data_IF_564931162298
#
_entry.id   IF_564931162298
#
_cell.length_a   1.000
_cell.length_b   1.000
_cell.length_c   1.000
_cell.angle_alpha   90.00
_cell.angle_beta   90.00
_cell.angle_gamma   90.00
#
_symmetry.space_group_name_H-M   'P 1'
#
loop_
_entity.id
_entity.type
_entity.pdbx_description
1 polymer ?
#
# COMPACT_ATOMS: atom_id res chain seq x y z
N UNK A 1 20.49 5.58 -7.97
CA UNK A 1 19.59 5.67 -6.35
C UNK A 1 19.85 6.75 -5.10
N UNK A 2 18.34 6.85 -4.72
CA UNK A 2 18.86 8.33 -3.78
C UNK A 2 19.44 7.73 -1.98
N UNK A 3 20.61 7.70 -2.32
CA UNK A 3 21.37 7.07 -0.65
C UNK A 3 20.89 7.72 0.30
N UNK A 4 20.23 8.37 0.52
CA UNK A 4 19.28 9.41 1.74
C UNK A 4 18.20 9.52 1.83
N UNK A 5 17.54 8.39 1.22
CA UNK A 5 15.72 7.99 0.83
C UNK A 5 15.45 6.78 0.92
N UNK A 6 14.35 6.77 2.55
CA UNK A 6 13.89 5.19 2.51
C UNK A 6 13.24 4.81 1.68
N UNK A 7 13.78 3.79 1.36
CA UNK A 7 12.90 2.95 0.11
C UNK A 7 12.41 1.80 0.67
N UNK A 8 10.58 1.77 0.61
CA UNK A 8 10.02 0.22 0.63
C UNK A 8 9.99 -0.13 -0.47
N UNK A 9 10.24 -1.75 -0.89
CA UNK A 9 9.50 -2.33 -2.29
C UNK A 9 8.50 -3.32 -2.08
N UNK A 10 7.80 -3.43 -3.31
CA UNK A 10 6.17 -3.91 -3.11
C UNK A 10 6.60 -5.48 -3.55
N UNK A 11 6.40 -6.81 -2.91
CA UNK A 11 6.31 -8.03 -3.42
C UNK A 11 5.30 -8.61 -3.85
N UNK A 12 4.63 -8.79 -4.65
CA UNK A 12 3.50 -9.39 -5.05
C UNK A 12 2.79 -10.83 -4.63
N UNK A 13 2.03 -10.73 -4.28
CA UNK A 13 2.36 -12.70 -3.80
C UNK A 13 1.65 -13.62 -4.74
N UNK A 14 1.42 -13.37 -5.52
CA UNK A 14 1.91 -14.15 -7.10
C UNK A 14 3.43 -14.40 -7.06
N UNK A 15 4.47 -13.83 -6.46
CA UNK A 15 5.27 -14.32 -7.15
C UNK A 15 5.74 -15.61 -6.36
N UNK A 16 5.58 -15.82 -5.65
CA UNK A 16 6.35 -16.90 -4.87
C UNK A 16 5.07 -17.57 -3.83
N UNK A 17 4.75 -18.79 -3.95
CA UNK A 17 4.31 -19.95 -3.51
C UNK A 17 4.31 -20.17 -1.72
N UNK A 18 5.16 -19.71 -1.53
CA UNK A 18 5.46 -20.44 0.16
C UNK A 18 6.03 -19.27 1.35
N UNK A 19 5.72 -19.80 2.21
CA UNK A 19 6.30 -18.63 3.43
C UNK A 19 7.95 -18.24 2.75
N UNK A 20 8.58 -19.69 2.65
CA UNK A 20 10.09 -19.51 2.88
C UNK A 20 10.81 -18.97 1.43
N UNK A 21 10.22 -19.23 0.36
CA UNK A 21 10.22 -18.23 -1.06
C UNK A 21 9.84 -16.57 -0.53
N UNK A 22 8.76 -16.18 -0.03
CA UNK A 22 8.46 -14.81 0.43
C UNK A 22 9.56 -14.63 1.07
N UNK A 23 10.25 -15.27 2.36
CA UNK A 23 10.96 -14.71 3.26
C UNK A 23 12.53 -15.03 2.56
N UNK A 24 13.08 -15.34 1.80
CA UNK A 24 13.98 -15.37 0.94
C UNK A 24 14.03 -14.32 0.14
N UNK A 25 13.13 -13.75 -0.79
CA UNK A 25 12.95 -12.40 -1.46
C UNK A 25 13.07 -11.54 -0.70
N UNK A 26 12.68 -11.63 0.51
CA UNK A 26 12.98 -10.32 1.59
C UNK A 26 14.04 -9.83 1.93
N UNK A 27 14.78 -10.94 2.54
CA UNK A 27 16.54 -11.07 2.76
C UNK A 27 17.38 -10.39 1.47
N UNK A 28 16.69 -11.10 0.20
CA UNK A 28 17.41 -10.36 -0.75
C UNK A 28 17.26 -8.74 -1.08
N UNK A 29 16.19 -8.52 -0.96
CA UNK A 29 15.98 -7.06 -0.65
C UNK A 29 16.95 -6.18 0.03
N UNK A 30 16.98 -6.75 1.16
CA UNK A 30 17.43 -6.27 2.40
C UNK A 30 19.10 -5.78 2.23
N UNK A 31 19.13 -6.84 1.45
CA UNK A 31 20.67 -7.26 1.49
C UNK A 31 21.21 -6.22 0.64
N UNK A 32 20.31 -5.27 -0.50
CA UNK A 32 20.49 -4.46 -1.69
C UNK A 32 20.32 -3.45 -1.09
N UNK A 33 19.68 -3.36 0.18
CA UNK A 33 20.05 -1.73 0.88
C UNK A 33 18.27 -1.00 0.59
N UNK A 34 16.94 -2.47 0.72
CA UNK A 34 15.79 -1.95 0.62
C UNK A 34 15.82 -1.87 2.40
N UNK A 35 14.65 0.02 2.67
CA UNK A 35 14.87 -0.45 4.14
C UNK A 35 13.43 -1.08 4.59
N UNK A 36 12.29 -1.06 3.85
CA UNK A 36 10.92 -2.22 4.15
C UNK A 36 10.66 -2.72 3.13
N UNK A 37 9.48 -3.43 3.36
CA UNK A 37 9.29 -4.19 2.56
C UNK A 37 7.59 -3.87 2.48
N UNK A 38 6.88 -3.54 1.56
CA UNK A 38 5.50 -3.43 1.54
C UNK A 38 4.77 -4.88 1.00
N UNK A 39 3.58 -5.00 1.49
CA UNK A 39 3.42 -6.85 1.83
C UNK A 39 2.20 -6.74 0.43
N UNK A 40 1.92 -5.33 0.12
CA UNK A 40 0.69 -5.73 -1.25
C UNK A 40 -0.48 -6.33 -0.64
N UNK A 41 -0.52 -7.57 -1.05
CA UNK A 41 -2.26 -8.53 -1.10
C UNK A 41 -1.71 -9.79 -0.35
N UNK A 42 -0.81 -9.62 0.62
CA UNK A 42 -0.45 -11.07 1.09
C UNK A 42 -1.20 -11.36 2.16
N UNK A 43 -1.63 -12.42 2.34
CA UNK A 43 -1.98 -13.36 3.61
C UNK A 43 -1.84 -12.68 4.48
N UNK A 44 -2.33 -12.53 5.87
CA UNK A 44 -1.63 -12.22 7.02
C UNK A 44 -1.13 -12.98 7.53
N UNK A 45 -1.17 -15.07 7.51
CA UNK A 45 -0.16 -15.60 7.86
C UNK A 45 1.23 -15.35 7.22
N UNK A 46 1.09 -15.10 6.17
CA UNK A 46 2.51 -14.80 5.41
C UNK A 46 3.21 -13.36 6.37
N UNK A 47 2.57 -12.52 6.13
CA UNK A 47 3.14 -10.96 6.84
C UNK A 47 3.28 -11.44 8.70
N UNK A 48 2.67 -12.23 9.32
CA UNK A 48 3.43 -12.45 10.45
C UNK A 48 4.60 -13.84 10.40
N UNK A 49 4.35 -14.05 9.94
CA UNK A 49 5.33 -15.15 9.56
C UNK A 49 6.86 -14.70 9.14
N UNK A 50 6.57 -13.50 8.31
CA UNK A 50 7.80 -12.89 7.95
C UNK A 50 8.33 -11.79 8.84
N UNK A 51 7.51 -11.22 10.01
CA UNK A 51 7.86 -10.20 10.94
C UNK A 51 8.25 -10.52 12.07
N UNK A 52 8.40 -12.18 12.26
CA UNK A 52 9.04 -13.31 13.34
C UNK A 52 10.76 -13.21 13.02
N UNK A 53 10.97 -12.45 11.58
CA UNK A 53 12.18 -11.98 11.42
C UNK A 53 12.47 -10.80 11.31
N UNK A 54 11.94 -10.02 12.45
CA UNK A 54 12.76 -8.50 12.34
C UNK A 54 12.64 -7.62 11.19
N UNK A 55 11.75 -8.34 10.21
CA UNK A 55 11.77 -7.78 8.71
C UNK A 55 10.69 -6.27 8.68
N UNK A 56 11.12 -4.95 8.59
CA UNK A 56 10.04 -3.72 8.76
C UNK A 56 9.43 -3.93 7.49
N UNK A 57 7.96 -4.23 7.66
CA UNK A 57 6.93 -4.15 7.08
C UNK A 57 5.96 -3.01 6.56
N UNK A 58 5.53 -2.95 5.43
CA UNK A 58 4.29 -2.06 5.55
C UNK A 58 3.33 -2.85 4.90
N UNK A 59 1.82 -2.86 5.73
CA UNK A 59 0.71 -3.08 5.61
C UNK A 59 0.02 -2.67 4.19
N UNK A 60 -0.90 -3.13 4.14
CA UNK A 60 -2.01 -2.64 2.59
C UNK A 60 -3.42 -2.82 3.16
N UNK A 61 -4.40 -2.16 3.10
CA UNK A 61 -5.75 -2.11 3.24
C UNK A 61 -6.49 -1.76 2.60
N UNK A 62 -8.28 -1.46 2.43
CA UNK A 62 -8.99 -1.05 1.81
C UNK A 62 -9.16 -1.02 0.27
N UNK A 63 -9.16 -1.04 -1.09
CA UNK A 63 -9.22 -1.69 -2.04
C UNK A 63 -7.19 -1.71 -2.48
N UNK A 64 -7.60 -3.24 -2.45
CA UNK A 64 -6.56 -3.92 -2.66
C UNK A 64 -6.29 -4.15 -4.09
N UNK A 65 -5.73 -4.08 -5.29
CA UNK A 65 -5.80 -4.35 -6.70
C UNK A 65 -5.74 -5.47 -7.04
N UNK A 66 -4.60 -6.18 -6.72
CA UNK A 66 -4.52 -7.60 -6.88
C UNK A 66 -5.97 -8.67 -6.23
N UNK A 67 -6.82 -8.02 -5.03
CA UNK A 67 -8.13 -8.74 -4.29
C UNK A 67 -9.27 -7.98 -5.60
N UNK A 68 -9.27 -7.40 -6.24
CA UNK A 68 -10.06 -6.43 -6.77
C UNK A 68 -11.33 -8.00 -7.46
N UNK A 69 -11.25 -8.87 -7.99
CA UNK A 69 -12.70 -10.29 -7.98
C UNK A 69 -12.65 -10.68 -6.75
N UNK A 70 -12.40 -10.06 -5.37
CA UNK A 70 -13.29 -9.96 -3.80
C UNK A 70 -13.52 -8.97 -3.76
N UNK A 71 -13.59 -7.70 -4.77
CA UNK A 71 -14.69 -6.86 -4.03
C UNK A 71 -15.60 -6.87 -5.14
N UNK A 72 -15.47 -7.34 -6.08
CA UNK A 72 -16.20 -7.48 -7.37
C UNK A 72 -16.34 -5.95 -8.76
N UNK A 73 -14.55 -5.94 -8.48
CA UNK A 73 -14.03 -5.33 -9.55
C UNK A 73 -13.68 -4.12 -8.38
N UNK A 74 -12.73 -3.26 -9.68
CA UNK A 74 -12.39 -1.94 -9.53
C UNK A 74 -13.28 -0.85 -8.40
N UNK A 75 -13.28 -0.60 -7.46
CA UNK A 75 -14.03 0.30 -6.85
C UNK A 75 -13.86 0.43 -5.37
N UNK A 76 -13.99 1.65 -5.02
CA UNK A 76 -13.81 2.17 -3.49
C UNK A 76 -14.41 0.95 -2.38
N UNK A 77 -13.68 0.86 -1.75
CA UNK A 77 -14.35 -0.07 -0.64
C UNK A 77 -14.83 0.35 1.19
N UNK A 78 -15.50 0.58 1.84
CA UNK A 78 -15.29 0.66 3.41
C UNK A 78 -16.70 1.83 3.53
N UNK A 79 -17.26 1.69 2.74
CA UNK A 79 -18.77 2.88 2.50
C UNK A 79 -20.27 2.23 3.46
N UNK A 80 -19.73 0.69 4.14
CA UNK A 80 -20.83 0.56 4.77
C UNK A 80 -19.84 0.42 6.08
N UNK A 81 -20.72 0.48 7.49
CA UNK A 81 -20.27 -0.02 8.84
C UNK A 81 -19.48 -1.38 8.69
N UNK A 82 -20.41 -1.89 8.31
CA UNK A 82 -19.39 -3.98 8.08
C UNK A 82 -18.11 -3.47 7.97
N UNK A 83 -18.34 -2.96 6.72
CA UNK A 83 -16.82 -2.95 5.45
C UNK A 83 -15.49 -1.92 5.91
N UNK A 84 -16.26 -0.94 7.34
CA UNK A 84 -15.30 0.11 7.74
C UNK A 84 -15.05 -0.91 9.12
N UNK A 85 -15.59 -1.60 9.52
CA UNK A 85 -15.03 -2.29 10.68
C UNK A 85 -14.05 -3.18 10.40
N UNK A 86 -14.19 -4.26 9.16
CA UNK A 86 -13.44 -5.05 8.46
C UNK A 86 -12.21 -4.70 8.32
N UNK A 87 -12.15 -2.91 7.53
CA UNK A 87 -10.67 -2.46 7.72
C UNK A 87 -9.91 -1.97 9.34
N UNK A 88 -10.94 -1.26 10.32
CA UNK A 88 -10.62 -1.03 11.14
C UNK A 88 -9.69 -3.06 11.56
N UNK A 89 -10.41 -3.34 11.85
CA UNK A 89 -9.79 -5.03 11.90
C UNK A 89 -8.65 -5.31 11.47
N UNK A 90 -8.24 -5.28 10.40
CA UNK A 90 -7.65 -5.75 9.67
C UNK A 90 -5.85 -4.70 9.91
N UNK A 91 -6.67 -3.35 9.83
CA UNK A 91 -5.61 -2.67 10.60
C UNK A 91 -5.02 -3.03 11.90
N UNK A 92 -5.43 -3.31 12.91
CA UNK A 92 -5.65 -3.84 14.47
C UNK A 92 -4.48 -4.72 14.06
N UNK A 93 -4.85 -6.45 13.40
CA UNK A 93 -3.86 -7.46 13.08
C UNK A 93 -2.70 -6.81 12.63
N UNK A 94 -2.41 -6.24 11.50
CA UNK A 94 -1.03 -5.52 11.46
C UNK A 94 -0.12 -5.23 12.31
N UNK A 95 -0.74 -3.85 13.23
CA UNK A 95 -0.25 -3.57 13.68
C UNK A 95 0.47 -3.94 15.12
N UNK A 96 -0.95 -5.17 15.35
CA UNK A 96 -0.30 -6.17 16.17
C UNK A 96 0.69 -7.57 15.73
N UNK A 97 0.94 -7.26 14.46
CA UNK A 97 2.09 -7.91 13.71
C UNK A 97 3.33 -7.18 14.10
N UNK A 98 3.05 -5.95 14.06
CA UNK A 98 4.79 -5.01 14.54
C UNK A 98 4.66 -4.29 12.84
N UNK A 99 3.45 -4.18 11.84
CA UNK A 99 3.65 -3.25 10.69
C UNK A 99 3.80 -2.05 11.03
N UNK A 100 4.75 -0.97 10.59
CA UNK A 100 5.13 0.05 10.84
C UNK A 100 4.64 1.00 10.29
N UNK A 101 4.26 0.88 9.13
CA UNK A 101 2.98 1.84 8.25
C UNK A 101 2.04 0.57 7.61
N UNK A 102 1.15 1.46 7.36
CA UNK A 102 0.13 0.62 6.68
C UNK A 102 -0.53 1.73 5.51
N UNK A 103 -0.63 1.51 4.47
CA UNK A 103 -1.27 2.73 3.07
C UNK A 103 -2.35 1.86 2.99
N UNK A 104 -3.24 2.77 2.86
CA UNK A 104 -4.66 2.75 2.76
C UNK A 104 -5.56 3.32 1.58
N UNK A 105 -5.44 2.45 1.21
CA UNK A 105 -6.47 2.82 -0.98
C UNK A 105 -7.95 2.58 -0.46
N UNK A 106 -8.49 3.62 -1.46
CA UNK A 106 -9.87 4.02 -2.02
C UNK A 106 -10.58 3.60 -1.06
N UNK A 107 -10.41 4.10 0.13
CA UNK A 107 -11.52 4.22 1.69
C UNK A 107 -12.30 5.36 1.57
N UNK A 108 -13.45 5.40 2.10
CA UNK A 108 -13.95 7.43 2.77
C UNK A 108 -13.33 7.77 3.51
N UNK A 109 -13.09 9.25 3.34
CA UNK A 109 -11.73 9.91 3.98
C UNK A 109 -12.01 10.28 5.65
N UNK A 110 -13.43 10.08 5.61
CA UNK A 110 -14.05 10.08 7.23
C UNK A 110 -13.46 8.80 7.96
N UNK A 111 -13.30 7.68 7.13
CA UNK A 111 -12.95 6.38 7.85
C UNK A 111 -11.69 6.43 8.25
N UNK A 112 -10.90 7.18 7.62
CA UNK A 112 -9.36 7.46 7.22
C UNK A 112 -8.95 8.01 8.57
N UNK A 113 -9.47 9.21 8.78
CA UNK A 113 -9.54 10.12 9.37
C UNK A 113 -9.51 9.59 10.81
N UNK A 114 -10.47 9.03 11.09
CA UNK A 114 -10.85 8.19 12.65
C UNK A 114 -9.53 7.25 12.57
N UNK A 115 -9.35 6.45 11.87
CA UNK A 115 -8.22 5.35 11.65
C UNK A 115 -7.00 5.95 12.06
N UNK A 116 -6.09 6.96 11.63
CA UNK A 116 -5.53 7.88 11.64
C UNK A 116 -4.88 8.03 13.19
N UNK A 117 -6.18 8.43 13.55
CA UNK A 117 -5.82 8.75 15.31
C UNK A 117 -6.24 7.45 16.07
N UNK A 118 -6.58 6.14 15.84
CA UNK A 118 -6.56 5.03 16.72
C UNK A 118 -4.91 4.00 16.42
N UNK A 119 -4.62 4.58 15.35
CA UNK A 119 -3.53 3.58 14.91
C UNK A 119 -1.98 3.92 15.67
N UNK A 120 -0.97 3.16 15.73
CA UNK A 120 0.23 3.85 16.11
C UNK A 120 1.20 3.54 14.53
N UNK A 121 0.28 2.94 13.53
CA UNK A 121 1.16 2.87 12.60
C UNK A 121 1.51 4.30 11.71
N UNK A 122 2.03 4.24 10.58
CA UNK A 122 2.82 5.47 10.04
C UNK A 122 1.46 5.43 8.97
N UNK A 123 0.10 6.18 8.61
CA UNK A 123 -0.93 5.69 7.94
C UNK A 123 -0.25 6.64 6.40
N UNK A 124 -0.53 5.90 5.37
CA UNK A 124 -0.16 6.43 3.93
C UNK A 124 -1.77 6.53 3.18
N UNK A 125 -1.69 7.43 2.44
CA UNK A 125 -2.76 7.49 2.05
C UNK A 125 -2.89 7.15 0.55
N UNK A 126 -3.28 6.35 -0.39
CA UNK A 126 -3.92 6.46 -1.78
C UNK A 126 -4.89 6.74 -2.34
N UNK A 127 -5.42 7.64 -2.17
CA UNK A 127 -7.14 8.19 -2.99
C UNK A 127 -8.28 7.92 -2.10
N UNK A 128 -7.71 8.22 -0.06
CA UNK A 128 -8.42 7.91 0.82
C UNK A 128 -8.60 9.13 1.48
N UNK A 129 -8.54 10.58 0.95
CA UNK A 129 -8.17 11.81 1.82
C UNK A 129 -7.01 11.83 2.21
N UNK A 130 -7.06 13.31 2.93
CA UNK A 130 -5.28 13.94 3.24
C UNK A 130 -5.38 14.39 4.62
N UNK A 131 -6.23 13.17 5.20
CA UNK A 131 -6.03 12.51 7.13
C UNK A 131 -5.47 11.83 6.98
N UNK A 132 -4.27 11.24 6.43
CA UNK A 132 -3.29 10.28 6.63
C UNK A 132 -1.86 10.93 6.89
N UNK A 133 -0.60 10.31 7.65
CA UNK A 133 0.30 11.28 8.00
C UNK A 133 0.75 11.47 6.85
N UNK A 134 0.59 9.89 5.55
CA UNK A 134 1.39 10.42 4.60
C UNK A 134 0.46 10.71 3.56
N UNK A 135 0.64 11.20 1.94
CA UNK A 135 0.06 10.78 0.92
C UNK A 135 0.90 10.34 -0.20
N UNK A 136 0.47 8.97 -1.04
CA UNK A 136 1.04 8.17 -1.48
C UNK A 136 0.34 9.33 -3.55
N UNK A 137 1.05 9.18 -4.20
CA UNK A 137 1.28 9.32 -5.65
C UNK A 137 1.99 8.17 -6.46
N UNK A 138 1.40 8.12 -7.73
CA UNK A 138 2.39 7.70 -8.45
C UNK A 138 3.40 8.79 -9.60
N UNK A 139 4.53 8.45 -10.04
CA UNK A 139 5.41 9.18 -10.47
C UNK A 139 5.14 9.92 -11.79
N UNK A 140 3.80 8.55 -12.68
CA UNK A 140 3.21 8.75 -14.03
C UNK A 140 2.05 9.54 -13.82
N UNK A 141 1.20 9.56 -12.62
CA UNK A 141 0.20 10.34 -12.16
C UNK A 141 0.22 12.31 -12.18
N UNK A 142 1.96 12.01 -11.22
CA UNK A 142 2.30 13.06 -10.89
C UNK A 142 2.94 14.21 -12.27
N UNK A 143 3.63 13.43 -13.30
CA UNK A 143 4.51 13.72 -14.06
C UNK A 143 3.42 13.90 -15.46
N UNK A 144 2.39 13.67 -15.23
CA UNK A 144 1.45 13.17 -16.87
C UNK A 144 2.17 12.90 -17.72
N UNK A 145 2.37 11.68 -17.33
CA UNK A 145 2.98 10.38 -18.72
C UNK A 145 2.52 9.05 -19.15
N UNK A 146 1.78 8.59 -19.48
CA UNK A 146 0.93 7.49 -19.67
C UNK A 146 1.18 6.73 -20.96
N UNK A 147 2.50 5.50 -20.74
CA UNK A 147 2.87 4.87 -21.84
C UNK A 147 1.36 4.00 -22.80
N UNK A 148 0.45 3.85 -21.64
CA UNK A 148 -0.61 3.41 -22.27
C UNK A 148 -2.01 4.40 -21.93
N UNK A 149 -2.30 4.72 -23.11
CA UNK A 149 -4.27 6.29 -23.35
C UNK A 149 -4.65 5.71 -21.52
N UNK A 150 -4.22 5.13 -20.53
CA UNK A 150 -4.90 5.19 -18.99
C UNK A 150 -5.24 6.31 -18.52
N UNK A 151 -6.49 6.62 -18.42
CA UNK A 151 -6.57 8.03 -17.06
C UNK A 151 -5.95 7.82 -15.82
N UNK A 152 -5.77 9.21 -15.92
CA UNK A 152 -5.16 9.34 -14.67
C UNK A 152 -6.65 9.28 -13.43
N UNK A 153 -6.20 8.53 -12.45
CA UNK A 153 -7.04 8.63 -11.24
C UNK A 153 -7.54 9.75 -10.68
N UNK A 154 -8.96 10.01 -10.35
CA UNK A 154 -9.60 10.60 -10.16
C UNK A 154 -9.28 11.34 -8.83
N UNK A 155 -8.33 10.36 -7.67
CA UNK A 155 -7.95 11.03 -6.71
C UNK A 155 -6.09 11.83 -7.06
N UNK A 156 -5.97 11.38 -8.07
CA UNK A 156 -4.77 11.75 -8.87
C UNK A 156 -4.65 13.46 -9.33
N UNK A 157 -3.51 13.99 -9.06
CA UNK A 157 -3.20 15.10 -9.68
C UNK A 157 -1.74 15.51 -10.61
N UNK A 158 -2.12 15.80 -11.75
CA UNK A 158 -0.98 15.94 -12.47
C UNK A 158 -0.41 17.83 -12.56
N UNK A 159 0.79 17.94 -12.20
CA UNK A 159 1.54 18.53 -12.24
C UNK A 159 2.48 18.48 -13.15
N UNK A 160 2.72 18.19 -14.28
CA UNK A 160 3.38 18.17 -15.61
C UNK A 160 2.76 17.52 -16.36
N UNK A 161 2.82 17.83 -17.66
CA UNK A 161 2.36 16.59 -18.87
C UNK A 161 3.70 16.34 -19.91
N UNK A 162 4.06 15.81 -19.67
CA UNK A 162 5.71 14.95 -20.33
C UNK A 162 4.91 14.09 -21.20
N UNK A 163 3.85 13.90 -21.26
CA UNK A 163 3.60 13.25 -22.96
C UNK A 163 3.11 14.32 -24.05
N UNK A 164 3.30 15.79 -23.65
CA UNK A 164 3.47 16.95 -24.43
C UNK A 164 5.05 17.97 -24.38
N UNK A 165 5.56 17.15 -23.58
CA UNK A 165 6.87 17.45 -23.66
C UNK A 165 7.86 16.95 -24.68
N UNK A 166 7.72 15.74 -24.90
CA UNK A 166 8.10 14.66 -25.67
C UNK A 166 7.89 14.57 -27.03
N UNK A 167 6.48 14.63 -27.22
CA UNK A 167 5.75 14.51 -28.25
C UNK A 167 5.85 15.76 -29.48
#
# INVERSE_FOLDING_TARGET
>A
AAPNTFLTCGIKYTEHESKESITKKCFELIKIGVDSIHTNSWNINFIKYVSDFNIPLQGHVGFVPMKSTWTGGVKPVGKTLKEAIKIYEEIKELEKIGCWAVEVECIPADILAEITKITQMLTISIGSGSKADVQFLFAEDILGYHFDSARTPRHAKSYRNFDKIYS
#
